data_IF_933024220357
#
_entry.id   IF_933024220357
#
_cell.length_a   1.000
_cell.length_b   1.000
_cell.length_c   1.000
_cell.angle_alpha   90.00
_cell.angle_beta   90.00
_cell.angle_gamma   90.00
#
_symmetry.space_group_name_H-M   'P 1'
#
loop_
_entity.id
_entity.type
_entity.pdbx_description
1 polymer ?
#
# COMPACT_ATOMS: atom_id res chain seq x y z
N UNK A 1 55.38 29.27 -63.09
CA UNK A 1 55.05 28.08 -62.34
C UNK A 1 53.27 27.68 -63.14
N UNK A 2 53.06 26.82 -63.38
CA UNK A 2 51.93 26.63 -64.80
C UNK A 2 51.05 25.41 -63.97
N UNK A 3 49.53 25.72 -64.63
CA UNK A 3 48.19 25.14 -64.59
C UNK A 3 48.14 23.65 -64.70
N UNK A 4 47.77 23.21 -64.04
CA UNK A 4 47.11 21.36 -64.82
C UNK A 4 45.76 21.52 -63.85
N UNK A 5 45.46 20.73 -64.75
CA UNK A 5 43.72 20.63 -65.15
C UNK A 5 43.82 19.05 -64.37
N UNK A 6 42.80 18.24 -63.40
CA UNK A 6 41.76 17.46 -63.91
C UNK A 6 40.26 17.43 -62.78
N UNK A 7 39.55 17.11 -64.35
CA UNK A 7 37.74 16.91 -64.12
C UNK A 7 38.07 15.01 -63.86
N UNK A 8 36.74 14.56 -63.13
CA UNK A 8 35.43 14.71 -63.48
C UNK A 8 34.85 14.35 -62.57
N UNK A 9 33.26 14.48 -62.09
CA UNK A 9 32.02 13.89 -61.63
C UNK A 9 31.83 12.21 -60.64
N UNK A 10 31.26 12.64 -59.85
CA UNK A 10 30.31 11.63 -60.03
C UNK A 10 29.13 11.54 -58.62
N UNK A 11 28.05 11.42 -58.83
CA UNK A 11 26.77 10.91 -57.91
C UNK A 11 26.29 11.30 -56.79
N UNK A 12 25.54 11.63 -57.02
CA UNK A 12 24.41 11.71 -56.11
C UNK A 12 23.73 10.39 -55.18
N UNK A 13 24.30 10.17 -54.00
CA UNK A 13 23.32 9.45 -52.67
C UNK A 13 23.28 10.13 -51.84
N UNK A 14 21.89 10.47 -51.45
CA UNK A 14 21.05 11.29 -49.85
C UNK A 14 20.65 9.75 -49.49
N UNK A 15 21.92 9.28 -48.75
CA UNK A 15 21.80 8.04 -47.52
C UNK A 15 20.92 8.71 -46.44
N UNK A 16 19.48 8.86 -46.47
CA UNK A 16 18.83 8.97 -45.21
C UNK A 16 18.80 7.95 -44.52
N UNK A 17 19.58 7.62 -43.79
CA UNK A 17 19.56 6.73 -42.43
C UNK A 17 18.05 6.82 -41.33
N UNK A 18 17.26 6.86 -41.89
CA UNK A 18 15.86 6.68 -40.58
C UNK A 18 16.26 5.31 -40.46
N UNK A 19 16.73 5.79 -39.32
CA UNK A 19 17.18 5.03 -38.01
C UNK A 19 15.31 4.24 -37.53
N UNK A 20 15.15 2.93 -37.72
CA UNK A 20 13.74 3.21 -36.96
C UNK A 20 14.06 2.80 -35.50
N UNK A 21 13.49 3.49 -34.56
CA UNK A 21 13.64 3.27 -33.38
C UNK A 21 12.76 2.19 -32.57
N UNK A 22 13.94 1.61 -32.18
CA UNK A 22 13.76 0.30 -31.69
C UNK A 22 12.43 0.15 -30.32
N UNK A 23 11.01 -0.26 -31.28
CA UNK A 23 9.73 -0.32 -30.33
C UNK A 23 10.50 -1.19 -28.98
N UNK A 24 11.13 -0.63 -27.78
CA UNK A 24 11.20 -1.50 -26.87
C UNK A 24 9.70 -1.65 -25.88
N UNK A 25 9.38 -2.67 -26.23
CA UNK A 25 8.82 -3.37 -25.33
C UNK A 25 9.18 -3.11 -23.82
N UNK A 26 8.18 -2.42 -23.39
CA UNK A 26 8.37 -1.80 -21.57
C UNK A 26 8.34 -3.07 -20.69
N UNK A 27 8.92 -4.01 -20.94
CA UNK A 27 8.97 -4.88 -20.12
C UNK A 27 8.03 -4.53 -18.35
N UNK A 28 6.65 -4.99 -18.36
CA UNK A 28 6.27 -4.77 -17.31
C UNK A 28 7.04 -4.82 -16.01
N UNK A 29 7.94 -3.66 -15.25
CA UNK A 29 8.40 -3.80 -14.22
C UNK A 29 7.77 -4.60 -13.14
N UNK A 30 8.46 -5.55 -12.92
CA UNK A 30 8.15 -6.72 -11.79
C UNK A 30 8.35 -6.10 -10.43
N UNK A 31 7.10 -5.78 -9.93
CA UNK A 31 6.97 -5.30 -8.57
C UNK A 31 7.42 -5.87 -7.91
N UNK A 32 8.47 -5.22 -6.76
CA UNK A 32 9.66 -5.33 -5.76
C UNK A 32 9.22 -5.41 -4.65
N UNK A 33 9.42 -7.11 -4.13
CA UNK A 33 9.02 -7.68 -3.08
C UNK A 33 9.25 -6.88 -2.16
N UNK A 34 10.70 -6.18 -1.95
CA UNK A 34 11.36 -5.56 -1.11
C UNK A 34 10.47 -4.24 -0.59
N UNK A 35 9.35 -3.67 -1.43
CA UNK A 35 8.64 -2.55 -0.97
C UNK A 35 7.54 -2.65 0.64
N UNK A 36 7.41 -3.93 0.91
CA UNK A 36 6.49 -4.12 2.31
C UNK A 36 7.73 -4.82 3.55
N UNK A 37 6.97 -4.21 4.32
CA UNK A 37 7.66 -4.73 5.98
C UNK A 37 6.52 -5.79 6.71
N UNK A 38 5.41 -5.79 6.52
CA UNK A 38 4.54 -6.30 6.35
C UNK A 38 3.42 -6.55 5.81
N UNK A 39 2.22 -7.34 6.02
CA UNK A 39 0.89 -7.60 5.64
C UNK A 39 0.07 -8.02 6.57
N UNK A 40 -0.69 -7.24 7.22
CA UNK A 40 -1.76 -7.44 8.25
C UNK A 40 -2.98 -8.22 8.04
N UNK A 41 -3.09 -8.88 8.52
CA UNK A 41 -4.95 -9.03 8.76
C UNK A 41 -5.61 -9.50 9.90
N UNK A 42 -7.16 -9.80 9.78
CA UNK A 42 -7.68 -9.83 11.59
C UNK A 42 -7.00 -10.62 12.34
N UNK A 43 -6.49 -12.04 11.62
CA UNK A 43 -5.87 -13.48 11.98
C UNK A 43 -4.46 -12.68 12.71
N UNK A 44 -3.55 -11.68 12.73
CA UNK A 44 -2.80 -11.22 12.99
C UNK A 44 -2.75 -10.53 14.56
N UNK A 45 -3.93 -10.43 14.60
CA UNK A 45 -4.64 -9.44 16.31
C UNK A 45 -4.85 -10.02 17.13
N UNK A 46 -4.46 -10.00 18.32
CA UNK A 46 -5.34 -10.77 19.47
C UNK A 46 -5.41 -9.83 20.62
N UNK A 47 -6.34 -10.41 21.52
CA UNK A 47 -6.75 -9.52 22.64
C UNK A 47 -5.73 -8.98 23.52
N UNK A 48 -4.69 -10.00 23.79
CA UNK A 48 -4.11 -9.97 24.46
C UNK A 48 -3.29 -8.42 24.32
N UNK A 49 -2.99 -8.20 22.57
CA UNK A 49 -2.11 -7.09 22.12
C UNK A 49 -2.89 -5.82 22.14
N UNK A 50 -3.73 -5.83 22.46
CA UNK A 50 -4.64 -4.26 22.77
C UNK A 50 -4.07 -3.93 24.28
N UNK A 51 -3.38 -2.62 24.46
CA UNK A 51 -3.27 -2.13 25.84
C UNK A 51 -4.40 -1.74 26.42
N UNK A 52 -4.83 -2.19 27.44
CA UNK A 52 -6.32 -1.69 28.57
C UNK A 52 -5.94 0.14 28.61
N UNK A 53 -6.89 0.24 29.11
CA UNK A 53 -6.89 1.43 29.60
C UNK A 53 -7.10 2.52 28.37
N UNK A 54 -6.12 3.92 28.15
CA UNK A 54 -6.89 4.91 27.29
C UNK A 54 -7.09 4.67 25.76
N UNK A 55 -5.89 3.67 25.40
CA UNK A 55 -6.00 2.91 24.14
C UNK A 55 -7.20 2.08 23.80
N UNK A 56 -7.18 1.40 24.58
CA UNK A 56 -8.60 0.51 24.36
C UNK A 56 -10.34 1.80 24.75
N UNK A 57 -10.24 2.36 25.53
CA UNK A 57 -10.99 3.06 25.32
C UNK A 57 -11.47 3.86 24.09
N UNK A 58 -10.34 4.50 23.15
CA UNK A 58 -10.11 5.18 21.98
C UNK A 58 -10.78 4.49 20.96
N UNK A 59 -10.59 2.77 21.27
CA UNK A 59 -10.87 2.35 20.35
C UNK A 59 -12.43 1.93 20.13
N UNK A 60 -12.58 1.85 21.37
CA UNK A 60 -13.99 1.67 21.86
C UNK A 60 -14.94 2.97 21.37
N UNK A 61 -14.69 3.91 21.55
CA UNK A 61 -15.36 5.39 21.25
C UNK A 61 -14.97 5.31 19.44
N UNK A 62 -14.18 5.21 19.37
CA UNK A 62 -13.70 5.10 17.60
C UNK A 62 -14.79 4.60 17.18
N UNK A 63 -14.95 3.21 17.22
CA UNK A 63 -16.13 2.52 16.39
C UNK A 63 -17.31 2.80 17.43
N UNK A 64 -17.78 4.00 17.94
CA UNK A 64 -19.22 4.45 18.56
C UNK A 64 -19.19 5.62 17.43
N UNK A 65 -18.49 6.09 17.28
CA UNK A 65 -18.59 7.40 16.47
C UNK A 65 -18.44 7.17 15.39
N UNK A 66 -18.51 5.87 14.43
CA UNK A 66 -18.01 5.92 13.36
C UNK A 66 -19.20 4.97 12.92
N UNK A 67 -20.13 4.29 13.84
CA UNK A 67 -20.99 2.94 13.94
C UNK A 67 -20.82 1.98 12.95
N UNK A 68 -21.41 1.29 13.44
CA UNK A 68 -20.99 -0.60 13.00
C UNK A 68 -21.70 -0.50 11.16
N UNK A 69 -21.18 -0.94 10.51
CA UNK A 69 -21.57 -1.11 9.20
C UNK A 69 -21.11 -2.89 8.78
N UNK A 70 -20.50 -3.45 9.41
CA UNK A 70 -20.13 -4.83 9.45
C UNK A 70 -21.17 -5.53 10.54
N UNK A 71 -20.95 -6.87 10.23
CA UNK A 71 -21.28 -8.15 11.00
C UNK A 71 -21.10 -8.53 12.66
N UNK A 72 -19.65 -7.93 13.14
CA UNK A 72 -19.47 -7.69 14.32
C UNK A 72 -18.55 -6.75 14.49
N UNK A 73 -18.86 -5.71 15.74
CA UNK A 73 -17.54 -4.85 16.51
C UNK A 73 -16.49 -5.54 17.04
N UNK A 74 -15.02 -5.25 16.93
CA UNK A 74 -14.04 -6.07 17.63
C UNK A 74 -13.37 -5.20 18.73
N UNK A 75 -12.71 -3.76 18.33
CA UNK A 75 -12.15 -3.18 19.20
C UNK A 75 -11.76 -3.28 20.46
N UNK A 76 -11.34 -4.87 20.61
CA UNK A 76 -10.50 -5.52 21.73
C UNK A 76 -9.26 -6.31 21.34
N UNK A 77 -8.93 -6.58 20.10
CA UNK A 77 -7.60 -6.77 20.17
C UNK A 77 -6.66 -5.61 18.86
N UNK A 78 -5.56 -6.11 19.20
CA UNK A 78 -4.59 -5.20 17.67
C UNK A 78 -3.24 -5.83 17.47
N UNK A 79 -2.94 -5.48 16.47
CA UNK A 79 -1.32 -5.68 16.06
C UNK A 79 -0.72 -4.53 16.47
N UNK A 80 0.39 -4.61 17.24
CA UNK A 80 1.47 -3.12 17.32
C UNK A 80 2.43 -3.69 16.15
N UNK A 81 3.08 -2.28 16.27
CA UNK A 81 3.50 -2.16 15.39
C UNK A 81 4.83 -0.56 15.50
N UNK A 82 5.89 -0.30 14.51
CA UNK A 82 6.58 0.55 14.46
C UNK A 82 6.43 1.53 13.47
N UNK A 83 5.63 2.59 13.31
CA UNK A 83 5.33 3.17 12.18
C UNK A 83 6.45 4.43 11.82
N UNK A 84 7.37 4.63 12.83
CA UNK A 84 8.44 5.49 13.19
C UNK A 84 8.61 6.85 13.37
N UNK A 85 7.42 7.52 14.24
CA UNK A 85 6.65 8.55 14.50
C UNK A 85 6.57 8.73 15.88
N UNK A 86 6.74 7.79 16.84
CA UNK A 86 6.95 8.24 18.13
C UNK A 86 7.65 7.15 19.04
N UNK A 87 7.61 7.89 20.38
CA UNK A 87 8.74 6.81 21.35
C UNK A 87 7.51 6.01 21.73
N UNK A 88 6.67 5.31 21.39
CA UNK A 88 6.08 4.33 21.47
C UNK A 88 5.30 3.96 20.36
N UNK A 89 4.76 2.27 20.21
CA UNK A 89 4.59 1.53 19.23
C UNK A 89 2.89 2.40 18.88
N UNK A 90 2.73 2.18 17.24
CA UNK A 90 1.29 2.05 16.75
C UNK A 90 0.65 1.13 16.87
N UNK A 91 -0.77 0.73 16.87
CA UNK A 91 -1.55 -0.36 16.78
C UNK A 91 -2.63 -0.21 15.87
N UNK A 92 -2.88 -1.38 14.83
CA UNK A 92 -3.85 -1.40 13.66
C UNK A 92 -4.48 -2.48 14.90
N UNK A 93 -5.69 -1.99 14.66
CA UNK A 93 -7.53 -2.03 15.56
C UNK A 93 -8.41 -2.68 15.00
N UNK A 94 -8.78 -3.71 14.88
CA UNK A 94 -10.28 -4.32 13.87
C UNK A 94 -11.17 -3.29 14.57
N UNK A 95 -11.88 -2.44 13.85
CA UNK A 95 -12.88 -1.68 14.78
C UNK A 95 -14.34 -2.43 14.26
N UNK A 96 -14.65 -2.63 12.52
CA UNK A 96 -15.71 -3.19 12.82
C UNK A 96 -15.36 -3.95 11.09
N UNK A 97 -16.28 -5.49 10.85
CA UNK A 97 -15.49 -5.68 9.93
C UNK A 97 -16.52 -7.01 9.31
N UNK A 98 -16.80 -6.92 8.35
CA UNK A 98 -17.65 -7.62 7.28
C UNK A 98 -17.58 -8.84 7.28
N UNK A 99 -18.77 -9.64 6.52
CA UNK A 99 -18.67 -11.10 5.87
C UNK A 99 -17.64 -11.66 5.48
N UNK A 100 -16.82 -10.79 4.77
CA UNK A 100 -15.85 -11.03 3.37
C UNK A 100 -14.41 -10.62 4.17
N UNK A 101 -14.53 -10.97 5.36
CA UNK A 101 -12.83 -10.39 6.07
C UNK A 101 -12.87 -8.43 5.44
N UNK A 102 -13.48 -8.07 5.39
CA UNK A 102 -13.07 -6.77 5.08
C UNK A 102 -13.33 -6.00 6.21
N UNK A 103 -12.11 -5.17 6.96
CA UNK A 103 -12.20 -4.39 7.96
C UNK A 103 -12.33 -3.18 7.99
N UNK A 104 -12.89 -2.24 8.97
CA UNK A 104 -12.10 -1.16 9.44
C UNK A 104 -11.29 -0.43 10.13
N UNK A 105 -10.25 -0.12 10.18
CA UNK A 105 -9.15 -0.29 11.01
C UNK A 105 -8.70 0.96 11.68
N UNK A 106 -8.62 1.22 13.06
CA UNK A 106 -8.07 2.69 13.54
C UNK A 106 -6.37 2.23 13.47
N UNK A 107 -5.79 2.92 13.02
CA UNK A 107 -4.33 3.29 13.48
C UNK A 107 -4.24 4.05 14.53
N UNK A 108 -3.73 3.79 15.64
CA UNK A 108 -3.57 4.33 17.21
C UNK A 108 -2.07 4.59 17.52
N UNK A 109 -1.68 5.93 17.95
CA UNK A 109 -0.21 5.90 18.68
C UNK A 109 -0.54 5.59 20.27
N UNK A 110 0.44 5.22 20.97
CA UNK A 110 0.67 5.39 21.81
C UNK A 110 1.18 6.46 23.66
N UNK A 111 2.03 6.69 22.40
CA UNK A 111 2.36 8.05 23.16
C UNK A 111 2.08 9.47 22.26
N UNK A 112 1.43 10.35 23.18
CA UNK A 112 0.38 9.85 23.50
C UNK A 112 -1.23 8.93 23.15
N UNK A 113 -1.60 8.32 23.51
CA UNK A 113 -2.88 7.98 22.84
C UNK A 113 -3.87 8.58 22.05
N UNK A 114 -3.63 8.71 21.24
CA UNK A 114 -4.46 9.27 19.83
C UNK A 114 -4.70 8.34 18.43
N UNK A 115 -5.99 8.30 18.09
CA UNK A 115 -6.42 8.36 16.42
C UNK A 115 -5.41 8.87 15.79
N UNK A 116 -4.78 7.96 15.08
CA UNK A 116 -3.72 8.79 13.72
C UNK A 116 -4.77 8.49 12.61
N UNK A 117 -5.81 7.89 12.43
CA UNK A 117 -6.69 7.78 11.43
C UNK A 117 -7.19 6.17 11.10
N UNK A 118 -8.18 6.30 10.08
CA UNK A 118 -8.49 4.92 9.82
C UNK A 118 -8.28 4.32 8.81
N UNK A 119 -8.01 3.16 8.37
CA UNK A 119 -8.15 2.21 6.95
C UNK A 119 -8.97 1.23 6.85
N UNK A 120 -9.05 1.02 5.53
CA UNK A 120 -10.38 0.28 5.41
C UNK A 120 -9.69 -1.07 4.60
N UNK A 121 -9.64 -2.32 5.17
CA UNK A 121 -9.01 -3.64 4.36
C UNK A 121 -9.27 -4.87 4.81
N UNK A 122 -9.49 -6.03 4.12
CA UNK A 122 -8.77 -7.56 4.75
C UNK A 122 -7.58 -7.60 4.81
N UNK A 123 -6.75 -6.90 3.66
CA UNK A 123 -4.84 -7.06 4.65
C UNK A 123 -4.87 -5.37 4.51
N UNK A 124 -3.97 -5.22 5.45
CA UNK A 124 -2.93 -3.54 5.61
C UNK A 124 -1.67 -4.30 5.17
N UNK A 125 -1.14 -3.44 4.37
CA UNK A 125 0.13 -3.58 3.66
C UNK A 125 0.86 -2.29 4.17
N UNK A 126 2.11 -2.67 5.19
CA UNK A 126 2.90 -1.54 5.39
C UNK A 126 4.17 -1.46 4.60
N UNK A 127 4.42 -0.58 3.93
CA UNK A 127 5.12 -0.40 3.08
C UNK A 127 6.68 -0.13 3.70
N UNK A 128 8.01 -0.79 2.86
CA UNK A 128 9.42 -0.49 3.89
C UNK A 128 9.57 1.37 3.42
N UNK A 129 9.71 1.96 4.60
CA UNK A 129 10.05 3.22 4.31
C UNK A 129 11.67 3.91 5.01
N UNK A 130 12.51 4.51 4.69
CA UNK A 130 13.81 4.84 5.30
C UNK A 130 13.80 6.12 6.23
N UNK A 131 12.76 7.08 6.19
CA UNK A 131 12.41 7.73 7.10
C UNK A 131 10.97 8.49 7.21
N UNK A 132 10.58 8.89 8.33
CA UNK A 132 9.23 9.55 8.94
C UNK A 132 8.09 8.16 8.72
N UNK A 133 6.63 8.54 8.21
CA UNK A 133 5.65 7.20 8.86
C UNK A 133 5.38 6.77 6.82
N UNK A 134 5.55 5.66 6.90
CA UNK A 134 5.22 4.84 6.11
C UNK A 134 3.59 4.80 5.17
N UNK A 135 3.81 4.77 3.90
CA UNK A 135 2.50 4.74 3.00
C UNK A 135 1.91 3.28 3.67
N UNK A 136 0.66 2.97 3.49
CA UNK A 136 -0.56 2.16 3.86
C UNK A 136 -0.69 1.43 2.73
N UNK A 137 -1.05 0.51 2.71
CA UNK A 137 -2.04 0.14 1.63
C UNK A 137 -3.51 -0.90 2.18
N UNK A 138 -4.48 -0.36 2.03
CA UNK A 138 -5.48 -1.29 2.58
C UNK A 138 -6.66 -2.25 1.12
N UNK A 139 -6.00 -3.71 1.21
CA UNK A 139 -6.85 -4.24 -0.17
C UNK A 139 -8.41 -4.72 0.45
N UNK A 140 -9.38 -4.20 0.01
CA UNK A 140 -10.79 -4.75 0.28
C UNK A 140 -11.62 -6.05 -0.54
N UNK A 141 -11.33 -6.85 -0.16
CA UNK A 141 -12.09 -8.08 -1.23
C UNK A 141 -13.76 -7.58 -1.89
N UNK A 142 -13.88 -7.53 -2.68
CA UNK A 142 -15.40 -7.78 -3.64
C UNK A 142 -16.05 -8.77 -3.49
N UNK A 143 -14.89 -9.72 -4.15
CA UNK A 143 -15.09 -11.26 -4.17
C UNK A 143 -14.64 -11.96 -5.71
N UNK A 144 -14.30 -12.83 -5.85
CA UNK A 144 -14.62 -13.70 -7.47
C UNK A 144 -12.96 -12.97 -8.06
N UNK A 145 -12.28 -12.63 -7.32
CA UNK A 145 -11.11 -11.99 -7.80
C UNK A 145 -10.83 -10.37 -7.93
N UNK A 146 -11.75 -9.30 -7.49
CA UNK A 146 -12.24 -8.14 -7.73
C UNK A 146 -12.00 -7.68 -6.10
N UNK A 147 -11.11 -6.57 -6.07
CA UNK A 147 -11.34 -5.80 -5.10
C UNK A 147 -10.96 -4.29 -5.12
N UNK A 148 -10.90 -3.72 -3.95
CA UNK A 148 -10.32 -2.02 -4.30
C UNK A 148 -9.19 -2.25 -3.20
N UNK A 149 -7.99 -1.51 -3.83
CA UNK A 149 -7.07 -1.06 -3.40
C UNK A 149 -6.91 0.51 -2.97
N UNK A 150 -6.61 0.79 -1.67
CA UNK A 150 -6.40 2.22 -1.02
C UNK A 150 -5.36 2.32 -0.58
N UNK A 151 -4.73 3.78 -1.03
CA UNK A 151 -3.48 4.00 -0.67
C UNK A 151 -3.74 5.01 0.55
N UNK A 152 -2.96 5.10 1.21
CA UNK A 152 -2.57 6.19 2.67
C UNK A 152 -1.40 6.56 2.92
N UNK A 153 -1.70 7.89 3.25
CA UNK A 153 -0.34 8.39 3.57
C UNK A 153 -0.54 9.19 5.27
N UNK A 154 0.21 9.66 5.74
CA UNK A 154 0.63 10.32 6.83
C UNK A 154 0.77 12.01 6.35
N UNK A 155 -0.52 12.63 6.83
CA UNK A 155 -0.39 14.32 6.75
C UNK A 155 -1.31 14.85 7.95
N UNK A 156 -0.66 16.32 8.21
CA UNK A 156 -1.01 16.91 9.25
C UNK A 156 -1.66 16.09 10.04
N UNK A 157 -0.57 15.08 10.68
CA UNK A 157 -0.62 14.55 12.11
C UNK A 157 -1.92 13.33 12.19
N UNK A 158 -1.81 12.54 10.45
CA UNK A 158 -3.27 11.93 10.33
C UNK A 158 -3.06 10.87 8.76
N UNK A 159 -3.09 9.79 9.14
CA UNK A 159 -3.57 8.95 7.73
C UNK A 159 -4.38 9.07 7.38
N UNK A 160 -4.61 10.03 6.10
CA UNK A 160 -5.84 10.07 5.10
C UNK A 160 -5.30 9.45 3.68
N UNK A 161 -6.80 8.91 3.32
CA UNK A 161 -6.79 8.38 2.10
C UNK A 161 -5.40 9.12 0.37
N UNK A 162 -5.37 8.89 0.01
CA UNK A 162 -4.25 9.26 -1.39
C UNK A 162 -4.76 9.01 -2.48
N UNK A 163 -5.13 7.49 -2.68
CA UNK A 163 -5.81 7.18 -3.96
C UNK A 163 -6.63 6.24 -3.46
N UNK A 164 -7.27 5.14 -4.48
CA UNK A 164 -8.25 4.58 -4.36
C UNK A 164 -8.38 3.85 -5.60
N UNK A 165 -8.19 2.47 -5.64
CA UNK A 165 -8.83 1.73 -7.66
C UNK A 165 -8.93 0.87 -7.03
N UNK A 166 -10.14 0.16 -8.38
CA UNK A 166 -10.13 -1.26 -8.58
C UNK A 166 -9.53 -2.00 -9.30
N UNK A 167 -9.04 -3.07 -8.64
CA UNK A 167 -8.25 -4.21 -9.63
C UNK A 167 -9.28 -5.18 -9.75
N UNK A 168 -9.22 -5.80 -10.65
CA UNK A 168 -10.37 -7.03 -11.44
C UNK A 168 -8.71 -8.64 -12.26
N UNK A 169 -9.47 -9.24 -11.97
CA UNK A 169 -8.94 -10.69 -12.32
C UNK A 169 -7.84 -10.87 -13.13
N UNK A 170 -6.37 -10.13 -12.96
CA UNK A 170 -5.41 -10.28 -13.11
C UNK A 170 -4.59 -9.68 -12.72
N UNK A 171 -5.18 -8.38 -12.14
CA UNK A 171 -4.41 -7.59 -11.58
C UNK A 171 -4.21 -7.72 -9.97
N UNK A 172 -5.21 -8.72 -9.83
CA UNK A 172 -5.27 -9.30 -8.14
C UNK A 172 -4.49 -10.65 -8.20
N UNK A 173 -3.92 -11.50 -9.08
CA UNK A 173 -3.62 -12.70 -8.83
C UNK A 173 -1.51 -11.41 -9.20
N UNK A 174 -1.77 -10.76 -9.90
CA UNK A 174 -0.40 -10.18 -9.77
C UNK A 174 -0.20 -9.16 -8.37
N UNK A 175 -0.94 -8.67 -7.79
CA UNK A 175 -1.06 -7.94 -6.70
C UNK A 175 -0.87 -9.23 -5.46
N UNK A 176 -1.65 -10.05 -5.50
CA UNK A 176 -1.50 -11.16 -4.67
C UNK A 176 -0.16 -11.68 -4.92
N UNK A 177 0.74 -12.14 -5.84
CA UNK A 177 1.40 -13.13 -6.44
C UNK A 177 3.00 -11.99 -6.03
N UNK A 178 3.17 -10.24 -6.04
CA UNK A 178 4.01 -9.87 -6.07
C UNK A 178 3.94 -9.21 -4.83
N UNK A 179 2.76 -9.77 -3.63
CA UNK A 179 2.79 -9.65 -1.89
C UNK A 179 2.76 -10.65 -1.01
N UNK A 180 2.73 -11.91 -1.65
CA UNK A 180 2.67 -13.09 -1.26
C UNK A 180 1.17 -13.12 -0.22
N UNK A 181 0.19 -13.11 -0.49
CA UNK A 181 -1.06 -12.85 0.54
C UNK A 181 -1.27 -13.91 1.45
N UNK A 182 -0.27 -14.50 1.68
CA UNK A 182 -0.33 -15.34 3.24
C UNK A 182 -0.28 -14.27 4.35
N UNK A 183 -0.94 -13.99 5.13
CA UNK A 183 -0.62 -13.06 6.37
C UNK A 183 0.67 -13.33 6.88
N UNK A 184 1.13 -12.36 6.64
CA UNK A 184 2.93 -12.49 7.43
C UNK A 184 2.65 -11.74 8.51
N UNK A 185 1.98 -11.94 9.48
CA UNK A 185 2.37 -11.31 11.03
C UNK A 185 4.02 -11.62 11.36
N UNK A 186 4.52 -11.47 10.70
CA UNK A 186 6.34 -11.04 11.37
C UNK A 186 6.56 -9.73 11.67
N UNK A 187 7.07 -10.15 13.15
CA UNK A 187 6.90 -8.96 14.15
C UNK A 187 8.73 -8.63 13.92
#
# INVERSE_FOLDING_TARGET
MICGDKCPRQIRVCLVLILMTVSGSGAAVKPDVRQFVAVIDFDCTAPSSLPQGELANLARQTTQKLGSRGVAVWADRAWALDLGGEPGPEYLVPLDCGATGNCRWAVLASGPARLLGTVDGALIYIHAHSSGWPELTGYASMGAGDGVVTSYVYRNGRYVAKSEREVRDAAFEKFAQSYGLQSHCEK
#
